data_IF_095245538395
#
_entry.id   IF_095245538395
#
_cell.length_a   1.000
_cell.length_b   1.000
_cell.length_c   1.000
_cell.angle_alpha   90.00
_cell.angle_beta   90.00
_cell.angle_gamma   90.00
#
_symmetry.space_group_name_H-M   'P 1'
#
loop_
_entity.id
_entity.type
_entity.pdbx_description
1 polymer ?
#
# COMPACT_ATOMS: atom_id res chain seq x y z
N UNK A 1 -24.09 2.48 -37.30
CA UNK A 1 -23.24 4.27 -37.04
C UNK A 1 -23.40 4.52 -35.85
N UNK A 2 -22.11 4.61 -34.73
CA UNK A 2 -22.10 5.84 -33.79
C UNK A 2 -21.59 7.25 -34.56
N UNK A 3 -22.22 8.39 -33.55
CA UNK A 3 -22.50 10.19 -34.26
C UNK A 3 -21.08 10.29 -34.49
N UNK A 4 -20.38 10.71 -35.11
CA UNK A 4 -19.46 11.45 -35.49
C UNK A 4 -19.13 12.49 -34.21
N UNK A 5 -17.67 11.84 -33.47
CA UNK A 5 -17.15 12.41 -32.71
C UNK A 5 -16.46 13.57 -33.38
N UNK A 6 -16.78 14.67 -33.30
CA UNK A 6 -16.04 16.02 -33.98
C UNK A 6 -16.33 17.28 -33.29
N UNK A 7 -15.85 17.51 -31.87
CA UNK A 7 -15.75 18.67 -31.27
C UNK A 7 -14.23 19.04 -31.77
N UNK A 8 -13.78 20.05 -32.61
CA UNK A 8 -12.35 20.58 -32.82
C UNK A 8 -11.47 20.41 -31.51
N UNK A 9 -10.42 19.98 -31.19
CA UNK A 9 -9.52 20.04 -30.56
C UNK A 9 -9.25 21.36 -29.16
N UNK A 10 -9.71 21.32 -28.61
CA UNK A 10 -9.37 22.52 -27.82
C UNK A 10 -8.58 22.98 -27.82
N UNK A 11 -7.72 24.00 -28.06
CA UNK A 11 -6.34 24.87 -27.96
C UNK A 11 -5.79 24.65 -26.25
N UNK A 12 -4.68 23.32 -26.79
CA UNK A 12 -4.23 23.39 -25.01
C UNK A 12 -2.78 24.37 -25.02
N UNK A 13 -3.04 24.60 -23.67
CA UNK A 13 -1.95 26.04 -23.37
C UNK A 13 -1.76 25.78 -22.28
N UNK A 14 -0.31 26.44 -21.73
CA UNK A 14 0.55 25.88 -20.37
C UNK A 14 0.72 24.25 -20.08
N UNK A 15 0.55 24.33 -18.88
CA UNK A 15 1.02 23.01 -18.13
C UNK A 15 0.28 21.88 -19.45
N UNK A 16 -0.96 21.85 -19.43
CA UNK A 16 -1.69 21.07 -20.37
C UNK A 16 -1.27 20.32 -21.66
N UNK A 17 -0.21 21.15 -22.28
CA UNK A 17 0.37 21.05 -23.47
C UNK A 17 1.59 20.61 -23.36
N UNK A 18 2.05 21.06 -22.40
CA UNK A 18 3.82 20.37 -21.74
C UNK A 18 3.60 19.08 -21.44
N UNK A 19 2.34 18.93 -20.82
CA UNK A 19 2.36 17.45 -20.19
C UNK A 19 1.53 16.47 -21.30
N UNK A 20 1.48 16.81 -22.48
CA UNK A 20 0.51 16.22 -23.40
C UNK A 20 1.95 15.81 -24.61
N UNK A 21 2.94 16.85 -24.50
CA UNK A 21 4.09 16.82 -25.27
C UNK A 21 4.99 15.50 -24.56
N UNK A 22 5.16 15.64 -23.15
CA UNK A 22 5.80 13.87 -22.22
C UNK A 22 4.95 13.25 -23.12
N UNK A 23 3.56 12.99 -22.98
CA UNK A 23 2.98 11.94 -23.32
C UNK A 23 3.15 10.95 -24.50
N UNK A 24 2.70 11.86 -25.46
CA UNK A 24 3.12 11.77 -27.02
C UNK A 24 4.43 10.98 -27.15
N UNK A 25 5.66 12.09 -26.59
CA UNK A 25 6.85 11.21 -27.35
C UNK A 25 6.96 10.53 -26.38
N UNK A 26 6.21 9.49 -25.20
CA UNK A 26 6.36 8.21 -24.57
C UNK A 26 5.25 7.27 -25.87
N UNK A 27 4.26 7.54 -26.20
CA UNK A 27 3.42 7.05 -27.13
C UNK A 27 3.62 6.86 -28.18
N UNK A 28 4.81 7.64 -29.04
CA UNK A 28 5.08 8.09 -30.56
C UNK A 28 4.03 8.85 -31.11
N UNK A 29 3.09 9.78 -30.69
CA UNK A 29 2.33 9.92 -31.65
C UNK A 29 2.16 11.84 -31.07
N UNK A 30 1.44 12.37 -32.05
CA UNK A 30 1.78 13.90 -31.94
C UNK A 30 0.78 13.99 -30.47
N UNK A 31 1.06 15.33 -29.99
CA UNK A 31 0.24 15.74 -28.97
C UNK A 31 -0.48 15.97 -29.07
N UNK A 32 -1.48 16.28 -30.19
CA UNK A 32 -2.63 16.46 -30.44
C UNK A 32 -3.59 15.42 -30.81
N UNK A 33 -2.64 14.43 -31.35
CA UNK A 33 -3.66 13.16 -31.03
C UNK A 33 -3.94 12.22 -29.65
N UNK A 34 -3.15 12.87 -28.57
CA UNK A 34 -3.56 12.52 -26.99
C UNK A 34 -5.00 13.11 -26.77
N UNK A 35 -6.14 12.27 -26.86
CA UNK A 35 -7.35 12.77 -25.82
C UNK A 35 -7.14 13.17 -24.28
N UNK A 36 -7.74 13.95 -23.67
CA UNK A 36 -7.54 14.49 -22.45
C UNK A 36 -8.15 13.53 -21.23
N UNK A 37 -9.29 13.08 -21.76
CA UNK A 37 -9.82 12.29 -20.90
C UNK A 37 -9.90 10.65 -21.00
N UNK A 38 -9.10 10.12 -22.15
CA UNK A 38 -8.54 9.11 -22.68
C UNK A 38 -7.89 8.27 -21.81
N UNK A 39 -7.55 7.03 -20.84
CA UNK A 39 -7.05 6.44 -20.58
C UNK A 39 -5.54 6.21 -21.28
N UNK A 40 -4.64 6.62 -20.71
CA UNK A 40 -3.36 6.18 -21.07
C UNK A 40 -2.85 4.44 -21.08
N UNK A 41 -2.80 4.01 -20.24
CA UNK A 41 -2.81 2.84 -20.52
C UNK A 41 -3.13 1.73 -21.81
N UNK A 42 -4.70 2.56 -21.59
CA UNK A 42 -5.48 1.70 -23.41
C UNK A 42 -5.00 2.33 -24.60
N UNK A 43 -4.26 3.44 -24.19
CA UNK A 43 -3.09 3.57 -25.57
C UNK A 43 -1.70 3.59 -25.70
N UNK A 44 -1.46 2.69 -24.88
CA UNK A 44 -0.06 1.85 -24.88
C UNK A 44 1.46 2.54 -24.15
N UNK A 45 0.55 3.12 -22.77
CA UNK A 45 1.57 3.43 -21.77
C UNK A 45 1.51 2.38 -21.25
N UNK A 46 2.48 1.35 -21.25
CA UNK A 46 2.99 0.34 -20.16
C UNK A 46 3.85 1.05 -18.80
N UNK A 47 3.96 0.01 -18.03
CA UNK A 47 3.92 0.32 -16.31
C UNK A 47 5.69 1.37 -16.24
N UNK A 48 6.59 0.96 -17.46
CA UNK A 48 8.26 1.70 -17.58
C UNK A 48 7.39 2.99 -18.51
N UNK A 49 6.96 3.04 -19.07
CA UNK A 49 6.04 4.04 -19.45
C UNK A 49 5.44 5.35 -18.70
N UNK A 50 5.01 4.80 -17.68
CA UNK A 50 4.43 5.41 -16.83
C UNK A 50 5.10 6.05 -15.79
N UNK A 51 6.56 5.20 -15.63
CA UNK A 51 7.65 5.61 -14.93
C UNK A 51 8.56 6.56 -15.31
N UNK A 52 8.64 6.43 -17.03
CA UNK A 52 9.71 7.61 -17.87
C UNK A 52 8.71 8.19 -17.97
N UNK A 53 7.31 8.86 -17.66
CA UNK A 53 6.55 9.86 -17.82
C UNK A 53 6.50 10.48 -17.08
N UNK A 54 6.60 10.23 -15.30
CA UNK A 54 6.61 10.33 -14.19
C UNK A 54 7.72 11.63 -13.94
N UNK A 55 9.06 10.64 -14.40
CA UNK A 55 10.50 11.18 -14.40
C UNK A 55 10.20 12.39 -15.37
N UNK A 56 10.03 12.35 -16.40
CA UNK A 56 9.93 13.59 -17.51
C UNK A 56 9.23 14.60 -16.68
N UNK A 57 7.96 14.19 -15.96
CA UNK A 57 7.09 15.25 -15.72
C UNK A 57 8.42 16.20 -14.41
N UNK A 58 8.71 15.23 -13.68
CA UNK A 58 9.83 15.93 -12.44
C UNK A 58 10.77 16.35 -13.39
N UNK A 59 11.82 16.32 -14.62
CA UNK A 59 12.29 16.96 -15.08
C UNK A 59 12.59 17.78 -15.60
N UNK A 60 10.99 18.38 -16.48
CA UNK A 60 10.66 19.16 -17.64
C UNK A 60 9.90 20.30 -16.86
N UNK A 61 9.17 19.73 -15.13
CA UNK A 61 8.31 20.42 -14.79
C UNK A 61 9.09 21.11 -13.25
N UNK A 62 9.90 20.24 -12.65
CA UNK A 62 10.24 20.55 -11.44
C UNK A 62 9.24 20.19 -10.47
N UNK A 63 7.87 19.24 -10.72
CA UNK A 63 7.33 18.63 -10.23
C UNK A 63 7.25 17.28 -9.94
N UNK A 64 7.19 16.12 -8.64
CA UNK A 64 7.38 15.15 -8.54
C UNK A 64 6.08 14.91 -8.47
N UNK A 65 5.43 13.86 -9.39
CA UNK A 65 4.35 13.54 -9.35
C UNK A 65 4.57 11.69 -8.88
N UNK A 66 3.40 11.05 -7.83
CA UNK A 66 3.62 10.07 -7.39
C UNK A 66 3.06 9.12 -8.59
N UNK A 67 3.83 7.96 -8.54
CA UNK A 67 3.29 6.92 -9.37
C UNK A 67 1.75 6.49 -9.31
N UNK A 68 1.74 6.54 -7.64
CA UNK A 68 0.17 6.00 -7.58
C UNK A 68 -0.74 6.97 -7.75
N UNK A 69 -0.79 8.56 -7.54
CA UNK A 69 -1.64 9.36 -7.21
C UNK A 69 -2.41 9.22 -9.42
N UNK A 70 -0.91 9.34 -10.08
CA UNK A 70 -1.17 9.33 -11.54
C UNK A 70 -2.33 7.86 -12.00
N UNK A 71 -1.60 6.86 -11.33
CA UNK A 71 -2.80 5.76 -11.74
C UNK A 71 -4.03 5.75 -11.15
N UNK A 72 -4.36 6.72 -9.93
CA UNK A 72 -5.70 6.55 -9.54
C UNK A 72 -6.59 7.35 -10.82
N UNK A 73 -6.09 8.04 -12.02
CA UNK A 73 -6.47 8.79 -13.02
C UNK A 73 -5.50 8.47 -13.52
N UNK A 74 -5.04 8.18 -14.83
CA UNK A 74 -4.63 7.56 -15.84
C UNK A 74 -4.59 8.52 -16.78
N UNK A 75 -5.79 9.46 -17.04
CA UNK A 75 -5.57 10.28 -18.49
C UNK A 75 -5.15 11.63 -18.31
N UNK A 76 -4.77 12.15 -19.39
CA UNK A 76 -4.16 13.46 -19.24
C UNK A 76 -4.83 14.50 -18.30
N UNK A 77 -5.69 14.57 -18.70
CA UNK A 77 -6.23 15.32 -17.43
C UNK A 77 -5.83 15.09 -15.86
N UNK A 78 -6.16 14.26 -15.72
CA UNK A 78 -5.81 13.81 -14.48
C UNK A 78 -4.68 14.00 -13.79
N UNK A 79 -3.56 13.48 -14.87
CA UNK A 79 -2.18 14.02 -14.71
C UNK A 79 -1.91 15.34 -14.77
N UNK A 80 -2.47 16.42 -15.28
CA UNK A 80 -2.55 18.00 -15.56
C UNK A 80 -3.10 18.68 -14.23
N UNK A 81 -3.92 18.28 -13.77
CA UNK A 81 -4.64 17.98 -12.37
C UNK A 81 -3.13 18.24 -11.11
N UNK A 82 -2.73 16.83 -11.10
CA UNK A 82 -2.11 16.45 -10.14
C UNK A 82 -0.54 17.29 -10.02
N UNK A 83 -0.07 17.53 -11.32
CA UNK A 83 1.20 18.41 -11.40
C UNK A 83 0.98 20.14 -11.40
N UNK A 84 -0.45 20.87 -11.56
CA UNK A 84 -1.38 21.66 -11.69
C UNK A 84 -1.22 21.77 -9.67
N UNK A 85 -1.77 21.02 -9.16
CA UNK A 85 -1.95 21.25 -7.38
C UNK A 85 -0.27 21.18 -7.03
N UNK A 86 0.88 20.35 -7.68
CA UNK A 86 1.67 20.72 -6.70
C UNK A 86 2.71 21.57 -7.53
N UNK A 87 2.19 22.37 -8.50
CA UNK A 87 3.33 23.78 -9.08
C UNK A 87 3.18 24.93 -7.73
N UNK A 88 4.37 25.35 -7.29
CA UNK A 88 4.01 26.39 -6.36
C UNK A 88 3.37 27.70 -6.80
N UNK A 89 3.47 28.42 -8.33
CA UNK A 89 2.81 28.95 -8.56
C UNK A 89 3.05 28.54 -10.31
N UNK A 90 1.83 28.81 -10.61
CA UNK A 90 1.34 27.91 -12.18
C UNK A 90 1.57 29.14 -13.49
N UNK A 91 2.02 30.49 -13.05
CA UNK A 91 2.32 31.43 -13.43
C UNK A 91 3.64 31.56 -14.06
N UNK A 92 4.71 31.28 -12.80
CA UNK A 92 5.86 31.56 -12.83
C UNK A 92 6.72 30.46 -13.43
N UNK A 93 6.07 28.93 -13.91
CA UNK A 93 6.96 28.28 -14.64
C UNK A 93 6.76 28.01 -16.25
N UNK A 94 5.83 28.94 -16.66
CA UNK A 94 5.12 29.70 -18.07
C UNK A 94 6.39 30.52 -18.25
N UNK A 95 6.71 31.51 -17.65
CA UNK A 95 7.71 32.68 -17.86
C UNK A 95 9.20 31.81 -18.10
N UNK A 96 9.68 30.62 -17.12
CA UNK A 96 10.85 30.54 -17.13
C UNK A 96 11.23 29.18 -18.24
N UNK A 97 10.32 28.43 -18.77
CA UNK A 97 10.33 27.57 -19.55
C UNK A 97 10.38 28.33 -21.37
N UNK A 98 10.05 29.92 -21.21
CA UNK A 98 9.95 30.33 -22.80
C UNK A 98 11.18 30.80 -22.50
N UNK A 99 11.90 30.91 -21.79
CA UNK A 99 13.37 31.82 -21.97
C UNK A 99 14.17 30.48 -21.79
N UNK A 100 13.91 29.04 -21.49
CA UNK A 100 15.08 27.79 -22.07
C UNK A 100 15.36 27.86 -23.59
N UNK A 101 14.38 28.10 -24.50
CA UNK A 101 14.68 28.02 -26.12
C UNK A 101 16.17 29.04 -27.11
N UNK A 102 16.47 29.39 -25.55
CA UNK A 102 17.95 29.92 -26.10
C UNK A 102 19.20 29.81 -25.38
N UNK A 103 19.26 28.52 -24.90
CA UNK A 103 21.07 28.43 -24.70
C UNK A 103 21.07 26.43 -24.21
N UNK A 104 21.88 26.07 -25.12
CA UNK A 104 23.43 25.02 -24.48
C UNK A 104 24.23 25.48 -24.98
N UNK A 105 25.46 25.29 -24.04
CA UNK A 105 25.81 23.68 -23.30
C UNK A 105 26.65 23.49 -22.45
N UNK A 106 26.64 22.66 -21.84
CA UNK A 106 27.44 21.40 -21.13
C UNK A 106 27.99 21.82 -19.92
N UNK A 107 28.10 21.11 -18.79
CA UNK A 107 28.92 21.00 -17.64
C UNK A 107 28.96 19.69 -16.98
N UNK A 108 29.61 19.13 -16.92
CA UNK A 108 29.76 17.54 -16.30
C UNK A 108 30.24 17.41 -14.58
N UNK A 109 29.88 16.35 -13.83
CA UNK A 109 30.22 16.00 -13.30
C UNK A 109 29.46 14.66 -11.87
N UNK A 110 30.47 13.80 -11.62
CA UNK A 110 29.89 12.37 -10.40
C UNK A 110 31.68 12.46 -10.05
N UNK A 111 31.12 11.40 -8.96
CA UNK A 111 30.30 11.68 -7.85
C UNK A 111 30.88 11.64 -6.10
N UNK A 112 30.65 11.52 -5.52
CA UNK A 112 31.42 11.42 -4.18
C UNK A 112 29.89 11.34 -2.85
N UNK A 113 29.79 10.65 -1.77
CA UNK A 113 30.78 9.72 -1.58
C UNK A 113 29.69 9.03 0.25
N UNK A 114 29.34 7.81 0.24
CA UNK A 114 28.56 7.59 1.21
C UNK A 114 28.91 7.81 2.46
N UNK A 115 28.69 7.88 3.55
CA UNK A 115 29.17 7.94 5.05
C UNK A 115 28.22 6.71 5.81
N UNK A 116 28.63 5.56 6.07
CA UNK A 116 28.52 4.94 7.01
C UNK A 116 28.52 5.60 8.60
N UNK A 117 27.21 5.57 9.05
CA UNK A 117 27.62 6.03 10.49
C UNK A 117 26.24 5.22 11.59
N UNK A 118 26.35 4.61 12.31
CA UNK A 118 26.41 4.26 13.34
C UNK A 118 25.12 4.94 13.83
N UNK A 119 24.09 4.87 14.25
CA UNK A 119 23.19 5.43 15.34
C UNK A 119 22.53 4.68 16.26
N UNK A 120 23.76 4.06 17.16
CA UNK A 120 23.07 3.37 18.80
C UNK A 120 21.22 3.20 18.93
N UNK A 121 21.35 1.58 19.24
CA UNK A 121 20.17 1.70 20.11
C UNK A 121 19.99 2.01 21.64
N UNK A 122 19.09 2.76 21.65
CA UNK A 122 18.19 3.73 22.48
C UNK A 122 17.65 3.29 22.70
N UNK A 123 17.36 1.89 23.90
CA UNK A 123 16.46 1.59 24.86
C UNK A 123 15.01 2.42 24.79
N UNK A 124 14.19 1.55 24.24
CA UNK A 124 12.61 2.00 24.19
C UNK A 124 12.04 0.94 25.52
N UNK A 125 11.37 1.87 26.15
CA UNK A 125 10.62 1.04 27.39
C UNK A 125 10.02 0.22 27.01
N UNK A 126 10.08 -1.01 28.29
CA UNK A 126 9.30 -2.27 28.18
C UNK A 126 8.16 -2.79 28.60
N UNK A 127 6.98 -2.86 28.00
CA UNK A 127 5.90 -3.73 28.23
C UNK A 127 5.12 -4.04 27.04
N UNK A 128 6.19 -4.76 25.65
CA UNK A 128 5.28 -5.48 24.72
C UNK A 128 4.23 -6.00 24.52
N UNK A 129 2.64 -5.68 23.97
CA UNK A 129 1.68 -6.61 24.59
C UNK A 129 1.79 -7.97 23.34
N UNK A 130 1.31 -8.91 23.91
CA UNK A 130 1.21 -9.97 22.94
C UNK A 130 1.08 -10.07 21.98
N UNK A 131 1.60 -10.62 20.98
CA UNK A 131 1.62 -10.89 19.27
C UNK A 131 0.31 -11.23 18.84
N UNK A 132 -0.38 -12.39 19.64
CA UNK A 132 -1.52 -12.47 19.55
C UNK A 132 -2.34 -11.65 20.52
N UNK A 133 -3.59 -11.11 19.92
CA UNK A 133 -4.64 -10.41 20.50
C UNK A 133 -5.64 -10.53 20.33
N UNK A 134 -6.35 -10.84 21.13
CA UNK A 134 -8.28 -11.19 20.95
C UNK A 134 -8.72 -9.64 20.41
N UNK A 135 -9.07 -9.77 19.44
CA UNK A 135 -9.85 -8.51 18.80
C UNK A 135 -11.31 -8.10 18.87
N UNK A 136 -12.13 -9.08 19.50
CA UNK A 136 -13.43 -9.08 19.99
C UNK A 136 -14.19 -10.08 20.95
N UNK A 137 -15.34 -10.04 21.30
CA UNK A 137 -16.12 -10.81 21.72
C UNK A 137 -16.01 -10.72 23.14
N UNK A 138 -17.15 -11.09 24.10
CA UNK A 138 -16.89 -10.91 25.56
C UNK A 138 -16.66 -12.45 25.77
N UNK A 139 -16.94 -13.20 25.30
CA UNK A 139 -17.37 -14.94 25.58
C UNK A 139 -16.53 -15.73 25.30
N UNK A 140 -15.84 -16.78 25.58
CA UNK A 140 -15.01 -17.42 24.85
C UNK A 140 -16.32 -18.61 24.20
N UNK A 141 -15.82 -19.09 22.71
CA UNK A 141 -16.80 -19.90 21.99
C UNK A 141 -15.86 -20.88 22.08
N UNK A 142 -15.91 -21.78 22.73
CA UNK A 142 -14.84 -22.97 22.95
C UNK A 142 -15.10 -23.64 21.90
N UNK A 143 -13.94 -24.86 21.82
CA UNK A 143 -14.38 -25.67 19.82
C UNK A 143 -14.84 -25.30 18.63
N UNK A 144 -15.12 -23.63 18.58
CA UNK A 144 -15.11 -22.67 17.27
C UNK A 144 -13.11 -22.32 16.62
N UNK A 145 -13.48 -22.56 15.29
CA UNK A 145 -12.09 -22.47 14.76
C UNK A 145 -11.98 -21.23 14.85
N UNK A 146 -10.08 -20.80 15.33
CA UNK A 146 -9.55 -19.35 15.08
C UNK A 146 -9.76 -18.39 13.86
N UNK A 147 -10.14 -17.12 13.81
CA UNK A 147 -9.45 -16.60 13.20
C UNK A 147 -8.44 -15.60 13.41
N UNK A 148 -7.57 -15.74 12.91
CA UNK A 148 -5.92 -14.86 12.85
C UNK A 148 -6.13 -13.77 11.63
N UNK A 149 -5.79 -12.93 12.18
CA UNK A 149 -6.43 -11.29 11.49
C UNK A 149 -4.75 -10.73 11.31
N UNK A 150 -3.72 -10.60 10.48
CA UNK A 150 -2.39 -10.16 10.09
C UNK A 150 -2.35 -8.93 9.79
N UNK A 151 -1.83 -8.23 10.73
CA UNK A 151 -2.09 -6.96 10.44
C UNK A 151 -1.11 -6.22 9.01
N UNK A 152 -1.69 -4.87 8.63
CA UNK A 152 -1.18 -4.13 7.20
C UNK A 152 -0.06 -3.39 7.17
N UNK A 153 0.75 -2.48 6.63
CA UNK A 153 1.80 -2.24 6.91
C UNK A 153 2.21 -1.72 8.13
N UNK A 154 1.55 -0.67 8.32
CA UNK A 154 1.70 -0.03 9.84
C UNK A 154 1.43 -0.82 11.43
N UNK A 155 1.54 -2.39 11.22
CA UNK A 155 1.96 -3.51 12.51
C UNK A 155 0.75 -3.52 13.39
N UNK A 156 -0.53 -2.57 13.35
CA UNK A 156 -1.58 -2.79 14.00
C UNK A 156 -2.60 -3.45 13.78
N UNK A 157 -3.34 -4.50 14.51
CA UNK A 157 -4.58 -5.29 14.05
C UNK A 157 -5.69 -4.97 14.58
N UNK A 158 -5.26 -3.47 14.71
CA UNK A 158 -6.27 -2.52 15.29
C UNK A 158 -7.63 -2.01 13.72
N UNK A 159 -7.67 -2.22 13.05
CA UNK A 159 -8.19 -2.53 11.74
C UNK A 159 -9.12 -3.26 11.33
N UNK A 160 -8.89 -4.54 11.87
CA UNK A 160 -10.08 -5.38 11.90
C UNK A 160 -10.94 -5.37 13.09
N UNK A 161 -11.34 -4.36 13.95
CA UNK A 161 -12.25 -4.28 14.75
C UNK A 161 -13.48 -4.26 14.65
N UNK A 162 -14.37 -3.98 13.31
CA UNK A 162 -15.47 -3.72 12.72
C UNK A 162 -15.76 -5.29 12.65
N UNK A 163 -14.63 -5.97 12.04
CA UNK A 163 -14.73 -7.34 11.56
C UNK A 163 -14.88 -8.32 12.64
N UNK A 164 -14.16 -7.94 13.61
CA UNK A 164 -14.29 -8.49 15.11
C UNK A 164 -14.94 -8.95 15.38
N UNK A 165 -16.05 -7.52 15.57
CA UNK A 165 -17.17 -7.23 16.20
C UNK A 165 -18.49 -7.93 15.50
N UNK A 166 -18.51 -7.95 14.17
CA UNK A 166 -19.40 -8.74 13.48
C UNK A 166 -19.41 -10.65 13.22
N UNK A 167 -18.17 -10.97 14.02
CA UNK A 167 -17.73 -12.33 13.99
C UNK A 167 -18.09 -12.38 15.76
N UNK A 168 -18.13 -11.58 16.59
CA UNK A 168 -18.06 -11.85 17.83
C UNK A 168 -18.98 -13.25 18.33
N UNK A 169 -19.63 -13.44 17.75
CA UNK A 169 -20.89 -14.50 18.54
C UNK A 169 -20.21 -15.37 17.56
N UNK A 170 -19.58 -15.82 16.70
CA UNK A 170 -19.38 -16.81 15.26
C UNK A 170 -18.43 -17.54 15.47
N UNK A 171 -17.33 -16.49 15.92
CA UNK A 171 -16.00 -17.26 15.33
C UNK A 171 -15.13 -16.50 16.46
N UNK A 172 -14.13 -16.94 17.20
CA UNK A 172 -12.63 -16.04 17.60
C UNK A 172 -12.30 -15.65 17.16
N UNK A 173 -11.99 -14.04 17.03
CA UNK A 173 -10.66 -12.99 16.07
C UNK A 173 -9.57 -13.02 16.95
N UNK A 174 -8.53 -13.07 16.49
CA UNK A 174 -7.04 -12.87 17.11
C UNK A 174 -6.45 -12.07 16.11
N UNK A 175 -6.02 -10.83 16.27
CA UNK A 175 -4.91 -10.11 15.74
C UNK A 175 -3.80 -10.39 15.84
N UNK A 176 -2.68 -10.57 14.82
CA UNK A 176 -1.34 -10.72 15.10
C UNK A 176 -0.64 -9.33 14.58
N UNK A 177 -0.31 -8.50 15.78
CA UNK A 177 0.17 -7.02 15.58
C UNK A 177 2.00 -6.88 15.77
N UNK A 178 2.51 -6.23 15.33
CA UNK A 178 3.88 -6.22 15.37
C UNK A 178 4.42 -4.39 16.02
N UNK A 179 3.43 -3.65 16.23
CA UNK A 179 3.37 -2.42 16.59
C UNK A 179 3.34 -2.59 18.14
N UNK A 180 2.36 -2.74 18.78
CA UNK A 180 2.44 -2.63 20.20
C UNK A 180 2.67 -4.10 20.57
N UNK A 181 3.64 -5.22 20.18
CA UNK A 181 4.51 -6.18 20.66
C UNK A 181 5.62 -6.43 20.26
N UNK A 182 6.30 -5.18 19.82
CA UNK A 182 7.54 -4.53 19.54
C UNK A 182 8.50 -5.89 18.59
N UNK A 183 7.71 -7.08 17.78
CA UNK A 183 7.99 -7.78 17.26
C UNK A 183 8.63 -7.82 16.21
N UNK A 184 10.17 -8.01 15.65
CA UNK A 184 10.54 -7.51 14.70
C UNK A 184 11.86 -9.00 14.37
N UNK A 185 12.00 -9.06 12.87
CA UNK A 185 12.40 -10.59 12.49
C UNK A 185 13.59 -9.60 11.29
N UNK A 186 13.78 -8.26 10.76
CA UNK A 186 14.38 -8.14 9.61
C UNK A 186 13.64 -8.38 7.88
N UNK A 187 12.75 -9.41 8.00
CA UNK A 187 12.19 -9.38 6.63
C UNK A 187 10.65 -9.96 6.88
N UNK A 188 9.87 -9.87 5.93
CA UNK A 188 8.66 -10.46 5.53
C UNK A 188 8.69 -11.81 5.72
N UNK A 189 9.10 -12.99 5.38
CA UNK A 189 9.13 -14.46 5.20
C UNK A 189 9.54 -14.52 7.28
N UNK A 190 10.55 -13.94 7.76
CA UNK A 190 11.33 -14.23 8.74
C UNK A 190 9.57 -13.68 9.91
N UNK A 191 8.77 -12.41 9.52
CA UNK A 191 7.88 -12.08 9.97
C UNK A 191 6.72 -13.33 10.69
N UNK A 192 6.35 -13.68 9.09
CA UNK A 192 5.38 -14.42 9.02
C UNK A 192 5.82 -15.94 9.85
N UNK A 193 7.09 -16.51 9.43
CA UNK A 193 7.88 -17.46 9.91
C UNK A 193 7.45 -17.53 11.66
N UNK A 194 7.92 -16.13 12.24
CA UNK A 194 7.47 -16.28 13.55
C UNK A 194 6.03 -16.09 13.87
N UNK A 195 4.97 -15.81 13.43
CA UNK A 195 3.60 -15.28 13.58
C UNK A 195 3.21 -17.46 13.47
N UNK A 196 3.74 -17.86 12.33
CA UNK A 196 3.44 -19.52 12.32
C UNK A 196 3.64 -20.39 13.72
N UNK A 197 4.80 -19.68 14.15
CA UNK A 197 5.34 -20.70 15.50
C UNK A 197 3.94 -20.09 16.46
N UNK A 198 4.30 -18.98 16.55
CA UNK A 198 2.95 -17.99 17.53
C UNK A 198 1.63 -18.42 17.76
N UNK A 199 1.00 -18.63 16.35
CA UNK A 199 -0.54 -19.52 15.92
C UNK A 199 -0.06 -21.18 16.64
N UNK A 200 0.95 -21.97 15.93
CA UNK A 200 1.06 -22.99 16.82
C UNK A 200 1.35 -23.28 18.49
N UNK A 201 1.59 -22.62 18.65
CA UNK A 201 1.95 -22.29 20.14
C UNK A 201 0.74 -21.94 20.73
N UNK A 202 -0.23 -21.24 20.22
CA UNK A 202 -1.40 -20.71 21.08
C UNK A 202 -2.68 -21.39 20.06
N UNK A 203 -2.83 -22.07 20.84
CA UNK A 203 -3.71 -23.37 20.33
C UNK A 203 -5.00 -23.50 21.15
N UNK A 204 -5.96 -22.42 20.91
CA UNK A 204 -7.16 -22.21 21.43
C UNK A 204 -8.74 -23.34 21.08
N UNK A 205 -8.43 -24.19 20.08
CA UNK A 205 -8.92 -25.33 19.45
C UNK A 205 -8.26 -26.48 19.23
N UNK A 206 -7.75 -26.88 20.04
CA UNK A 206 -6.37 -27.74 19.47
C UNK A 206 -7.41 -28.88 17.89
N UNK A 207 -6.49 -28.83 17.02
CA UNK A 207 -6.96 -29.98 16.14
C UNK A 207 -7.87 -29.26 14.94
N UNK A 208 -8.38 -28.05 15.10
CA UNK A 208 -8.92 -26.97 14.24
C UNK A 208 -8.36 -26.35 13.23
N UNK A 209 -8.53 -26.54 12.00
CA UNK A 209 -7.77 -25.81 10.77
C UNK A 209 -8.25 -24.63 11.01
N UNK A 210 -7.02 -23.61 11.15
CA UNK A 210 -6.95 -21.92 11.24
C UNK A 210 -7.68 -21.32 10.24
N UNK A 211 -8.20 -20.35 10.70
CA UNK A 211 -8.14 -19.21 9.33
C UNK A 211 -7.61 -18.26 9.35
N UNK A 212 -6.79 -18.04 8.05
CA UNK A 212 -6.16 -16.45 8.28
C UNK A 212 -6.48 -15.26 7.47
N UNK A 213 -6.86 -14.32 7.74
CA UNK A 213 -7.18 -13.20 6.96
C UNK A 213 -6.00 -12.38 7.27
N UNK A 214 -5.98 -11.48 5.66
CA UNK A 214 -5.51 -10.27 6.33
C UNK A 214 -5.52 -8.86 5.02
N UNK A 215 -5.80 -8.13 5.20
CA UNK A 215 -5.74 -6.68 4.46
C UNK A 215 -4.56 -6.08 3.85
N UNK A 216 -4.78 -6.16 2.61
CA UNK A 216 -3.44 -5.46 2.06
C UNK A 216 -2.20 -5.48 2.23
N UNK A 217 -1.27 -5.30 2.72
CA UNK A 217 0.27 -6.40 3.06
C UNK A 217 0.38 -7.43 4.00
N UNK A 218 -0.93 -7.02 5.04
CA UNK A 218 -1.52 -8.23 5.58
C UNK A 218 -1.84 -9.18 4.95
N UNK A 219 -2.40 -9.24 3.89
CA UNK A 219 -2.76 -10.19 2.63
C UNK A 219 -1.52 -11.28 2.27
N UNK A 220 -0.50 -10.70 2.43
CA UNK A 220 0.54 -11.37 1.97
C UNK A 220 1.64 -11.80 3.01
N UNK A 221 1.69 -11.38 4.40
CA UNK A 221 2.05 -11.72 5.84
C UNK A 221 1.05 -13.06 5.99
N UNK A 222 -0.48 -12.99 5.18
CA UNK A 222 -1.53 -14.52 6.06
C UNK A 222 -0.94 -15.40 5.23
N UNK A 223 -0.85 -15.13 3.42
CA UNK A 223 0.07 -16.04 2.91
C UNK A 223 0.92 -16.45 2.66
N UNK A 224 1.96 -16.02 3.46
CA UNK A 224 3.50 -16.44 3.88
C UNK A 224 3.15 -17.26 5.01
N UNK A 225 2.75 -17.01 5.71
CA UNK A 225 1.78 -17.67 7.03
C UNK A 225 1.36 -18.73 7.14
N UNK A 226 0.45 -19.06 6.48
CA UNK A 226 -0.18 -20.21 5.73
C UNK A 226 0.78 -21.31 5.20
N UNK A 227 1.85 -20.45 4.43
CA UNK A 227 3.01 -21.60 4.17
C UNK A 227 3.50 -21.98 5.19
N UNK A 228 4.03 -21.57 6.20
CA UNK A 228 5.02 -22.00 7.19
C UNK A 228 4.07 -22.37 7.69
N UNK A 229 2.85 -22.24 8.54
CA UNK A 229 1.84 -23.38 9.25
C UNK A 229 1.98 -24.60 8.60
N UNK A 230 1.83 -25.07 7.23
CA UNK A 230 2.04 -26.48 6.70
C UNK A 230 3.11 -26.97 7.02
N UNK A 231 4.33 -25.90 7.23
CA UNK A 231 5.66 -26.58 7.23
C UNK A 231 5.62 -27.11 8.52
N UNK A 232 5.06 -26.39 9.18
CA UNK A 232 4.75 -27.04 10.91
C UNK A 232 3.66 -28.24 11.31
N UNK A 233 2.74 -28.66 9.67
CA UNK A 233 2.56 -29.59 10.29
C UNK A 233 0.60 -28.91 10.95
N UNK A 234 0.43 -27.68 10.94
CA UNK A 234 -0.76 -27.12 11.18
C UNK A 234 -1.78 -27.00 10.49
N UNK A 235 -2.98 -27.33 10.66
CA UNK A 235 -3.65 -27.59 9.50
C UNK A 235 -4.62 -26.38 9.30
N UNK A 236 -4.51 -25.61 8.28
CA UNK A 236 -5.07 -23.87 7.39
C UNK A 236 -6.58 -24.34 6.23
N UNK A 237 -7.34 -24.24 7.03
CA UNK A 237 -8.77 -24.25 6.47
C UNK A 237 -8.91 -23.25 4.95
N UNK A 238 -8.45 -22.08 5.53
CA UNK A 238 -8.11 -20.92 4.42
C UNK A 238 -7.76 -19.77 4.41
N UNK A 239 -6.98 -19.54 3.64
CA UNK A 239 -6.28 -17.86 3.37
C UNK A 239 -7.43 -17.22 2.90
N UNK A 240 -7.55 -15.57 3.43
CA UNK A 240 -8.77 -14.64 2.93
C UNK A 240 -8.08 -13.41 2.65
N UNK A 241 -7.98 -13.13 1.39
CA UNK A 241 -6.55 -11.98 1.31
C UNK A 241 -8.01 -11.18 0.86
N UNK A 242 -7.71 -9.92 1.68
CA UNK A 242 -8.68 -8.99 1.53
C UNK A 242 -8.26 -7.40 0.71
N UNK A 243 -8.39 -7.04 -0.26
CA UNK A 243 -7.92 -6.30 -1.25
C UNK A 243 -6.26 -6.25 -1.19
N UNK A 244 -5.52 -7.41 -1.29
CA UNK A 244 -4.29 -7.49 -0.79
C UNK A 244 -3.40 -7.77 -2.55
N UNK A 245 -2.65 -6.62 -2.47
CA UNK A 245 -1.58 -7.48 -4.12
C UNK A 245 -0.75 -7.93 -3.70
N UNK A 246 0.61 -8.38 -4.73
CA UNK A 246 1.59 -8.97 -4.76
C UNK A 246 2.75 -7.75 -5.09
N UNK A 247 3.65 -7.85 -3.91
CA UNK A 247 4.88 -6.64 -3.92
C UNK A 247 4.99 -6.71 -5.29
N UNK A 248 5.66 -7.30 -6.31
CA UNK A 248 6.17 -7.20 -7.50
C UNK A 248 5.30 -6.36 -8.39
N UNK A 249 4.04 -6.28 -8.26
CA UNK A 249 3.14 -5.81 -9.17
C UNK A 249 3.38 -4.11 -9.17
N UNK A 250 3.48 -3.97 -7.79
CA UNK A 250 3.57 -2.60 -6.98
C UNK A 250 5.12 -2.06 -6.38
N UNK A 251 5.68 -2.62 -7.06
CA UNK A 251 7.47 -2.53 -6.77
C UNK A 251 7.92 -1.04 -7.09
N UNK A 252 7.66 -0.60 -7.75
CA UNK A 252 7.98 1.02 -7.99
C UNK A 252 7.45 1.89 -7.24
N UNK A 253 6.21 1.83 -6.51
CA UNK A 253 5.40 2.54 -5.60
C UNK A 253 5.90 2.45 -4.43
N UNK A 254 6.56 1.08 -4.19
CA UNK A 254 6.89 0.38 -2.81
C UNK A 254 7.97 1.08 -2.54
N UNK A 255 9.35 1.43 -3.73
CA UNK A 255 10.70 1.94 -3.67
C UNK A 255 10.40 3.45 -3.72
N UNK A 256 9.45 4.20 -3.96
CA UNK A 256 8.79 5.49 -3.85
C UNK A 256 8.55 5.76 -2.62
N UNK A 257 7.67 4.88 -1.92
CA UNK A 257 6.70 5.37 -0.75
C UNK A 257 8.35 4.87 0.19
N UNK A 258 9.28 4.13 0.08
CA UNK A 258 10.14 4.07 1.39
C UNK A 258 11.54 4.52 1.29
N UNK A 259 11.50 5.47 -0.42
CA UNK A 259 12.61 6.77 -0.09
C UNK A 259 11.71 7.73 0.51
N UNK A 260 10.74 8.00 0.04
CA UNK A 260 10.13 9.48 1.40
C UNK A 260 9.98 8.97 2.33
N UNK A 261 9.49 7.99 2.47
CA UNK A 261 9.80 7.57 4.26
C UNK A 261 11.54 7.67 5.15
N UNK A 262 12.27 7.10 4.35
CA UNK A 262 13.27 7.43 4.34
C UNK A 262 13.77 9.25 5.08
N UNK A 263 13.50 10.15 3.93
CA UNK A 263 13.51 11.26 3.93
C UNK A 263 12.39 12.00 5.00
N UNK A 264 11.32 11.31 5.45
CA UNK A 264 10.16 11.66 6.35
C UNK A 264 11.59 11.37 7.73
N UNK A 265 11.76 10.15 8.28
CA UNK A 265 12.55 9.96 8.94
C UNK A 265 13.27 10.83 9.47
N UNK A 266 14.24 11.13 8.27
CA UNK A 266 15.52 12.17 8.43
C UNK A 266 14.87 13.41 8.98
N UNK A 267 13.97 14.22 8.60
CA UNK A 267 13.30 15.24 8.89
C UNK A 267 12.72 14.92 10.40
N UNK A 268 11.46 13.95 10.87
CA UNK A 268 11.01 13.53 12.21
C UNK A 268 11.64 13.70 13.21
N UNK A 269 13.32 13.30 13.01
CA UNK A 269 14.41 12.92 13.74
C UNK A 269 14.71 14.76 14.44
N UNK A 270 14.48 15.69 13.55
CA UNK A 270 15.19 17.05 14.02
C UNK A 270 13.94 17.76 14.59
N UNK A 271 12.85 17.05 14.75
CA UNK A 271 12.00 18.14 14.43
C UNK A 271 11.19 17.60 16.42
N UNK A 272 10.40 18.77 16.97
CA UNK A 272 9.97 18.27 18.07
C UNK A 272 8.40 17.51 17.81
N UNK A 273 8.06 17.21 19.10
CA UNK A 273 7.02 15.96 19.22
C UNK A 273 5.35 16.77 18.24
N UNK A 274 5.56 18.17 18.46
CA UNK A 274 4.41 18.37 17.67
C UNK A 274 4.37 19.01 16.56
N UNK A 275 5.75 19.40 15.85
CA UNK A 275 6.03 19.84 15.07
C UNK A 275 5.99 18.34 13.93
N UNK A 276 6.64 17.30 14.19
CA UNK A 276 6.67 16.05 13.91
C UNK A 276 5.73 15.45 13.82
N UNK A 277 4.36 15.34 14.71
CA UNK A 277 3.27 14.91 14.13
C UNK A 277 2.57 15.66 12.88
N UNK A 278 2.45 17.20 13.14
CA UNK A 278 1.97 17.56 11.89
C UNK A 278 2.80 17.45 10.63
N UNK A 279 4.17 17.31 10.59
CA UNK A 279 4.53 16.75 9.20
C UNK A 279 4.08 14.95 8.59
N UNK A 280 4.06 14.32 9.88
CA UNK A 280 3.61 12.80 9.87
C UNK A 280 2.26 12.98 9.02
N UNK A 281 1.28 13.62 9.72
CA UNK A 281 -0.20 13.55 9.58
C UNK A 281 -0.29 14.37 8.12
N UNK A 282 0.30 15.58 7.40
CA UNK A 282 0.50 15.57 5.80
C UNK A 282 1.41 14.89 5.16
N UNK A 283 1.94 13.67 5.52
CA UNK A 283 2.57 12.77 4.73
C UNK A 283 2.22 12.51 3.89
N UNK A 284 2.37 12.02 3.10
CA UNK A 284 1.88 11.52 1.88
C UNK A 284 2.17 9.39 1.63
N UNK A 285 2.36 9.12 2.59
CA UNK A 285 3.04 8.21 2.61
C UNK A 285 1.39 7.35 3.35
N UNK A 286 0.32 8.11 4.28
CA UNK A 286 -0.50 7.67 4.56
C UNK A 286 -0.35 6.83 5.77
N UNK A 287 0.56 7.29 6.28
CA UNK A 287 0.91 6.30 7.66
C UNK A 287 -0.55 5.90 8.91
N UNK A 288 -1.50 7.10 8.43
CA UNK A 288 -2.39 6.42 9.17
C UNK A 288 -3.88 6.21 8.29
N UNK A 289 -4.04 6.15 7.27
CA UNK A 289 -4.78 5.69 5.84
C UNK A 289 -5.47 4.68 6.31
N UNK A 290 -7.08 4.20 6.50
CA UNK A 290 -8.16 3.55 6.32
C UNK A 290 -8.47 2.66 7.87
N UNK A 291 -7.44 3.60 9.01
CA UNK A 291 -7.37 3.64 10.13
C UNK A 291 -8.57 3.91 11.23
N UNK A 292 -8.86 4.92 10.67
CA UNK A 292 -10.68 5.49 10.86
C UNK A 292 -10.09 6.33 12.39
N UNK A 293 -8.90 6.60 12.35
CA UNK A 293 -8.88 7.23 14.23
C UNK A 293 -9.05 8.41 13.49
N UNK A 294 -9.62 9.15 14.93
CA UNK A 294 -9.56 10.53 14.95
C UNK A 294 -8.54 11.41 15.23
N UNK A 295 -8.51 12.46 15.04
CA UNK A 295 -7.17 13.44 14.83
C UNK A 295 -6.59 13.42 16.21
N UNK A 296 -7.30 13.49 17.62
CA UNK A 296 -6.98 13.18 18.73
C UNK A 296 -6.62 11.37 18.96
N UNK A 297 -6.88 10.64 18.24
CA UNK A 297 -6.51 9.40 18.70
C UNK A 297 -4.93 8.81 17.47
N UNK A 298 -5.19 9.70 16.51
CA UNK A 298 -3.80 9.69 15.80
C UNK A 298 -3.04 10.45 16.49
N UNK A 299 -3.00 11.64 17.68
CA UNK A 299 -1.89 12.29 17.93
C UNK A 299 -1.31 11.29 19.14
N UNK A 300 -2.28 10.46 20.21
CA UNK A 300 -2.22 10.17 21.42
C UNK A 300 -1.42 8.24 20.69
N UNK A 301 -1.60 8.02 19.14
CA UNK A 301 -1.03 6.76 18.86
C UNK A 301 0.25 7.15 18.26
N UNK A 302 0.42 8.51 17.90
CA UNK A 302 1.78 8.81 17.73
C UNK A 302 2.94 8.98 18.73
N UNK A 303 2.29 9.79 19.94
CA UNK A 303 2.87 9.51 21.00
C UNK A 303 3.57 8.44 21.70
N UNK A 304 2.45 7.30 21.64
CA UNK A 304 3.26 5.97 22.11
C UNK A 304 3.69 4.90 20.87
N UNK A 305 3.54 5.61 19.62
CA UNK A 305 4.72 4.44 19.05
C UNK A 305 5.23 5.41 17.79
N UNK A 306 5.32 6.56 18.01
CA UNK A 306 6.31 7.35 17.11
C UNK A 306 7.12 6.95 15.93
N UNK A 307 8.25 6.53 16.79
CA UNK A 307 9.93 6.13 16.27
C UNK A 307 9.56 4.62 15.69
N UNK A 308 8.74 4.12 16.39
CA UNK A 308 8.61 2.52 16.21
C UNK A 308 7.82 2.25 15.16
N UNK A 309 6.41 2.66 14.66
CA UNK A 309 5.86 2.81 13.58
C UNK A 309 6.70 3.22 12.54
N UNK A 310 7.28 4.44 12.32
CA UNK A 310 8.15 4.98 11.09
C UNK A 310 9.16 3.45 11.13
N UNK A 311 10.10 2.65 11.94
CA UNK A 311 11.10 1.70 11.97
C UNK A 311 9.87 0.85 11.18
N UNK A 312 8.82 0.09 11.57
CA UNK A 312 7.97 -0.41 10.92
C UNK A 312 7.62 -0.53 9.89
N UNK A 313 7.24 0.65 9.32
CA UNK A 313 6.84 1.51 8.10
C UNK A 313 7.95 0.72 6.85
N UNK A 314 8.74 1.28 7.31
CA UNK A 314 10.41 1.31 6.63
C UNK A 314 10.87 -0.06 6.23
N UNK A 315 10.64 -1.27 7.54
CA UNK A 315 11.14 -2.18 7.45
C UNK A 315 10.32 -2.74 6.80
N UNK A 316 8.33 -3.03 6.87
CA UNK A 316 7.53 -3.52 5.95
C UNK A 316 7.64 -2.74 4.34
N UNK A 317 8.44 -2.07 3.79
CA UNK A 317 8.30 -1.84 2.57
C UNK A 317 9.94 -2.74 2.25
N UNK A 318 10.78 -2.28 3.02
CA UNK A 318 11.70 -3.31 2.68
C UNK A 318 11.86 -4.81 2.48
N UNK A 319 11.29 -4.96 3.35
CA UNK A 319 10.60 -6.24 3.64
C UNK A 319 9.41 -7.15 2.21
N UNK A 320 8.74 -6.13 2.05
CA UNK A 320 7.51 -6.38 0.84
C UNK A 320 8.72 -6.36 -0.70
N UNK A 321 9.23 -4.87 -0.76
CA UNK A 321 10.07 -4.92 -1.90
C UNK A 321 11.50 -6.21 -2.40
N UNK A 322 11.59 -7.10 -0.69
CA UNK A 322 12.42 -8.25 -1.28
C UNK A 322 11.89 -9.35 -1.29
N UNK A 323 10.38 -9.09 -0.76
CA UNK A 323 9.61 -10.39 -0.96
C UNK A 323 9.30 -11.49 -2.33
N UNK A 324 10.33 -12.68 -2.12
CA UNK A 324 9.71 -13.51 -3.07
C UNK A 324 8.96 -14.68 -2.65
N UNK A 325 7.55 -14.96 -3.04
CA UNK A 325 6.43 -15.41 -2.35
C UNK A 325 6.73 -16.68 -2.88
N UNK A 326 6.40 -17.82 -2.17
CA UNK A 326 6.47 -19.42 -2.39
C UNK A 326 5.17 -19.51 -3.13
N UNK A 327 5.02 -20.67 -3.61
CA UNK A 327 3.69 -21.33 -4.03
C UNK A 327 2.52 -21.85 -3.02
N UNK A 328 1.44 -21.89 -2.89
CA UNK A 328 0.38 -22.15 -1.60
C UNK A 328 -0.62 -22.78 -2.71
N UNK A 329 -1.04 -24.74 -1.58
CA UNK A 329 -1.41 -25.47 -2.35
C UNK A 329 -2.80 -25.29 -1.92
N UNK A 330 -3.21 -24.43 -0.62
CA UNK A 330 -4.35 -24.73 0.35
C UNK A 330 -5.22 -23.96 -0.41
N UNK A 331 -6.60 -23.81 -0.26
CA UNK A 331 -7.64 -22.95 -0.47
C UNK A 331 -7.14 -21.30 -0.08
N UNK A 332 -7.28 -20.75 -1.39
CA UNK A 332 -7.27 -19.14 -1.04
C UNK A 332 -8.88 -17.91 -1.44
N UNK A 333 -9.11 -16.93 -0.57
CA UNK A 333 -10.04 -16.43 -1.48
C UNK A 333 -9.42 -15.04 -1.50
N UNK A 334 -9.79 -14.38 -2.30
CA UNK A 334 -9.26 -12.68 -2.91
C UNK A 334 -10.80 -12.50 -2.89
N UNK A 335 -10.96 -11.35 -2.02
CA UNK A 335 -11.84 -10.41 -2.10
C UNK A 335 -11.18 -8.73 -2.34
N UNK A 336 -11.58 -8.58 -3.86
CA UNK A 336 -10.93 -7.32 -4.41
C UNK A 336 -12.27 -6.24 -4.21
N UNK A 337 -11.84 -4.78 -4.03
CA UNK A 337 -12.31 -3.94 -4.27
C UNK A 337 -13.37 -3.61 -5.42
N UNK A 338 -14.63 -3.32 -5.79
CA UNK A 338 -15.08 -2.92 -7.10
C UNK A 338 -15.02 -1.58 -7.42
N UNK A 339 -14.45 -0.48 -6.29
CA UNK A 339 -13.66 0.75 -6.71
C UNK A 339 -12.89 0.98 -6.76
N UNK A 340 -11.63 0.22 -6.93
CA UNK A 340 -9.91 0.12 -7.14
C UNK A 340 -10.08 0.17 -8.59
N UNK A 341 -8.99 1.21 -9.04
CA UNK A 341 -8.60 1.60 -10.43
C UNK A 341 -8.27 -0.18 -11.31
N UNK A 342 -8.37 0.15 -12.41
CA UNK A 342 -8.90 -1.65 -12.86
C UNK A 342 -7.25 -2.28 -13.25
N UNK A 343 -6.27 -1.51 -13.20
CA UNK A 343 -5.16 -1.59 -13.22
C UNK A 343 -4.50 -2.59 -11.97
N UNK A 344 -5.02 -2.31 -10.27
CA UNK A 344 -4.83 -2.70 -9.53
C UNK A 344 -5.14 -4.11 -9.21
N UNK A 345 -7.19 -4.55 -9.59
CA UNK A 345 -7.40 -5.70 -9.65
C UNK A 345 -6.70 -6.34 -10.71
N UNK A 346 -6.49 -5.87 -11.84
CA UNK A 346 -5.86 -6.85 -12.84
C UNK A 346 -4.89 -7.32 -12.35
N UNK A 347 -3.49 -6.40 -11.52
CA UNK A 347 -2.56 -6.95 -10.66
C UNK A 347 -2.56 -7.88 -9.60
N UNK A 348 -3.70 -7.63 -8.96
CA UNK A 348 -4.48 -8.89 -7.69
C UNK A 348 -4.14 -9.92 -8.46
N UNK A 349 -5.20 -10.09 -9.50
CA UNK A 349 -5.83 -11.48 -10.55
C UNK A 349 -4.45 -12.22 -10.86
N UNK A 350 -3.77 -11.54 -11.83
CA UNK A 350 -2.33 -11.92 -12.26
C UNK A 350 -1.56 -12.45 -11.05
N UNK A 351 -1.26 -11.70 -10.23
CA UNK A 351 0.06 -11.83 -9.27
C UNK A 351 -0.55 -13.31 -8.35
N UNK A 352 -1.67 -13.30 -8.07
CA UNK A 352 -2.52 -14.22 -7.07
C UNK A 352 -2.46 -15.80 -7.61
N UNK A 353 -2.88 -15.19 -8.81
CA UNK A 353 -2.84 -16.94 -9.73
C UNK A 353 -1.71 -17.38 -10.09
N UNK A 354 -0.79 -16.83 -10.05
CA UNK A 354 0.27 -17.60 -10.04
C UNK A 354 0.88 -18.50 -9.27
N UNK A 355 0.54 -17.96 -7.98
CA UNK A 355 1.41 -19.04 -6.81
C UNK A 355 0.49 -19.47 -5.96
N UNK A 356 -1.14 -18.89 -5.54
CA UNK A 356 -1.97 -20.09 -5.42
C UNK A 356 -2.65 -20.97 -6.31
N UNK A 357 -2.84 -22.14 -5.82
CA UNK A 357 -3.21 -23.32 -7.06
C UNK A 357 -4.41 -23.31 -6.62
N UNK A 358 -4.78 -22.95 -5.59
CA UNK A 358 -6.86 -23.12 -5.25
C UNK A 358 -6.90 -21.82 -4.89
N UNK A 359 -7.31 -20.67 -5.80
CA UNK A 359 -7.88 -19.70 -5.97
C UNK A 359 -9.36 -19.51 -6.18
N UNK A 360 -10.17 -18.78 -5.11
CA UNK A 360 -11.34 -18.23 -5.06
C UNK A 360 -11.47 -16.70 -5.28
N UNK A 361 -12.18 -15.86 -6.38
CA UNK A 361 -11.98 -14.53 -6.60
C UNK A 361 -13.02 -14.25 -6.23
N UNK A 362 -13.80 -12.84 -5.49
CA UNK A 362 -14.78 -12.31 -5.27
C UNK A 362 -14.62 -10.70 -5.49
N UNK A 363 -15.80 -9.90 -6.23
CA UNK A 363 -15.48 -8.94 -5.68
C UNK A 363 -16.73 -8.01 -4.53
N UNK A 364 -15.97 -7.50 -4.09
CA UNK A 364 -16.80 -6.82 -3.21
C UNK A 364 -16.96 -5.26 -3.21
N UNK A 365 -18.03 -4.70 -2.75
CA UNK A 365 -17.90 -3.34 -2.95
C UNK A 365 -17.10 -2.10 -1.80
N UNK A 366 -16.52 -1.24 -2.47
CA UNK A 366 -16.09 -0.55 -2.06
C UNK A 366 -14.22 -0.05 -2.30
N UNK A 367 -13.70 0.77 -1.51
CA UNK A 367 -12.48 0.84 -2.37
C UNK A 367 -11.45 0.32 -0.93
N UNK A 368 -10.10 0.58 -1.08
CA UNK A 368 -8.98 -0.30 -0.15
C UNK A 368 -9.08 -0.10 0.88
N UNK A 369 -9.38 1.40 1.28
CA UNK A 369 -9.26 1.77 2.37
C UNK A 369 -11.04 1.55 3.25
N UNK A 370 -12.04 1.30 2.34
CA UNK A 370 -13.29 1.42 2.52
C UNK A 370 -13.48 0.04 3.41
N UNK A 371 -13.13 -1.27 3.01
CA UNK A 371 -13.68 -2.36 3.10
C UNK A 371 -13.21 -3.20 4.50
N UNK A 372 -12.67 -2.57 5.38
CA UNK A 372 -12.91 -3.05 6.11
C UNK A 372 -13.78 -2.19 7.82
N UNK A 373 -14.49 -1.05 7.26
CA UNK A 373 -15.17 -0.06 7.36
C UNK A 373 -16.68 -0.73 7.75
N UNK A 374 -17.05 -0.28 8.11
CA UNK A 374 -18.83 -0.33 8.27
C UNK A 374 -19.06 0.33 7.06
N UNK A 375 -20.24 0.41 6.57
CA UNK A 375 -20.96 -0.86 6.09
C UNK A 375 -20.11 -2.19 5.01
N UNK A 376 -19.17 -1.45 4.64
CA UNK A 376 -17.79 -2.50 3.82
C UNK A 376 -18.00 -4.19 4.29
N UNK A 377 -18.03 -3.79 5.27
CA UNK A 377 -16.57 -5.20 6.06
C UNK A 377 -17.98 -6.45 6.32
N UNK A 378 -19.46 -6.13 6.46
CA UNK A 378 -20.64 -6.68 6.46
C UNK A 378 -20.04 -8.25 5.53
N UNK A 379 -20.23 -7.09 3.93
CA UNK A 379 -19.40 -8.51 2.83
C UNK A 379 -18.72 -9.53 3.27
N UNK A 380 -17.60 -9.07 3.76
CA UNK A 380 -16.61 -10.49 4.24
C UNK A 380 -17.06 -11.26 5.33
N UNK A 381 -17.38 -11.40 6.08
CA UNK A 381 -18.25 -11.95 7.41
C UNK A 381 -18.53 -13.24 6.52
N UNK A 382 -19.42 -13.44 5.73
CA UNK A 382 -19.21 -15.00 4.60
C UNK A 382 -18.10 -15.65 4.51
N UNK A 383 -17.06 -15.28 4.16
CA UNK A 383 -15.82 -15.50 3.28
C UNK A 383 -14.87 -15.92 4.59
N UNK A 384 -15.30 -15.81 5.71
CA UNK A 384 -14.73 -15.87 7.56
C UNK A 384 -15.88 -17.05 8.38
N UNK A 385 -16.62 -16.77 7.67
CA UNK A 385 -17.52 -18.01 8.61
C UNK A 385 -17.89 -19.53 7.91
N UNK A 386 -17.49 -19.65 6.36
CA UNK A 386 -17.65 -21.11 5.71
C UNK A 386 -16.37 -21.66 5.53
#
# INVERSE_FOLDING_TARGET
PPPPSGAPPRARTGVERQIADLVAGILGTGPDDVDADQDLFGRGIDSLGAVRLMAKVEEHLGVRVKLRRFLADTTLSGLTRLVTAALPDPADVLDRLTAQDAADPAGANAPAGAPEADASEADVPEADAPIIARLGGARPLPGAAPIYCLHPLGGSAHCYASLASLLAERRPVYGLQALESGVYTGSLPGLAGRYAREIAGFDPAPGRPVTLAGWSAGGVLAFETAARLRDLGHPVARVVLIDSVLPDALMLETLDDLLELEELIERVAELDGDEARRLLLASDIGLFDGLGMTPDQVAAYYQAYGPRLLRLWRDGLRGLADYRPRRYDGPVTLLAGDRNPAWVRTAQLAGWRRIAADLDVHVVHGEHHDLLRLPCADQIVPFLTG
#
